data_IF_656920412008
#
_entry.id   IF_656920412008
#
_cell.length_a   1.000
_cell.length_b   1.000
_cell.length_c   1.000
_cell.angle_alpha   90.00
_cell.angle_beta   90.00
_cell.angle_gamma   90.00
#
_symmetry.space_group_name_H-M   'P 1'
#
loop_
_entity.id
_entity.type
_entity.pdbx_description
1 polymer ?
#
# COMPACT_ATOMS: atom_id res chain seq x y z
N UNK A 1 13.55 8.87 3.83
CA UNK A 1 13.13 7.78 4.22
C UNK A 1 13.58 6.66 3.86
N UNK A 2 13.78 5.19 4.56
CA UNK A 2 14.31 4.33 4.04
C UNK A 2 12.91 3.29 3.84
N UNK A 3 12.85 2.23 2.77
CA UNK A 3 12.35 1.63 1.69
C UNK A 3 11.53 0.50 3.08
N UNK A 4 12.32 0.18 3.53
CA UNK A 4 12.01 -1.01 5.41
C UNK A 4 11.21 -0.39 5.95
N UNK A 5 11.09 0.79 6.10
CA UNK A 5 9.69 1.80 7.05
C UNK A 5 8.90 1.95 6.13
N UNK A 6 8.84 2.19 5.04
CA UNK A 6 7.64 2.45 4.52
C UNK A 6 6.85 1.06 3.91
N UNK A 7 7.66 -0.12 3.79
CA UNK A 7 7.09 -1.27 3.57
C UNK A 7 6.52 -1.71 4.95
N UNK A 8 6.96 -1.49 6.49
CA UNK A 8 6.30 -1.69 7.65
C UNK A 8 5.16 -0.39 7.59
N UNK A 9 4.79 1.03 7.72
CA UNK A 9 3.98 1.83 7.50
C UNK A 9 2.57 0.50 6.26
N UNK A 10 3.24 0.50 5.18
CA UNK A 10 2.17 -0.14 4.54
C UNK A 10 1.24 -1.41 4.93
N UNK A 11 2.49 -2.04 5.66
CA UNK A 11 1.86 -3.13 6.40
C UNK A 11 1.04 -2.89 7.26
N UNK A 12 1.10 -2.10 8.31
CA UNK A 12 0.61 -1.64 9.17
C UNK A 12 -1.03 -1.21 8.66
N UNK A 13 -1.15 -0.25 7.97
CA UNK A 13 -2.16 -0.11 6.83
C UNK A 13 -3.29 -0.67 6.34
N UNK A 14 -2.39 -1.90 5.92
CA UNK A 14 -3.20 -3.21 5.03
C UNK A 14 -3.63 -4.37 6.19
N UNK A 15 -2.85 -4.00 7.85
CA UNK A 15 -3.42 -5.14 8.86
C UNK A 15 -5.00 -3.94 9.13
N UNK A 16 -4.68 -2.72 9.31
CA UNK A 16 -5.77 -2.02 9.55
C UNK A 16 -6.86 -1.63 9.14
N UNK A 17 -6.97 -2.19 7.91
CA UNK A 17 -8.18 -2.47 6.52
C UNK A 17 -9.10 -3.69 7.11
N UNK A 18 -10.56 -3.09 6.98
CA UNK A 18 -11.16 -4.49 7.17
C UNK A 18 -11.14 -5.63 6.18
N UNK A 19 -10.98 -6.97 6.77
CA UNK A 19 -10.54 -8.09 5.89
C UNK A 19 -12.01 -8.09 5.08
N UNK A 20 -13.80 -7.46 5.16
CA UNK A 20 -14.24 -7.64 4.86
C UNK A 20 -14.32 -7.00 3.25
N UNK A 21 -13.88 -8.60 2.43
CA UNK A 21 -14.19 -8.69 1.02
C UNK A 21 -14.04 -7.61 -0.09
N UNK A 22 -13.58 -6.11 0.27
CA UNK A 22 -13.50 -5.11 -0.64
C UNK A 22 -12.34 -5.08 -1.16
N UNK A 23 -11.90 -4.87 -2.51
CA UNK A 23 -10.76 -4.46 -2.91
C UNK A 23 -10.38 -3.25 -2.29
N UNK A 24 -8.96 -3.47 -1.97
CA UNK A 24 -7.87 -2.57 -1.37
C UNK A 24 -7.89 -1.81 -2.48
N UNK A 25 -8.26 -0.26 -2.63
CA UNK A 25 -7.58 0.70 -4.04
C UNK A 25 -6.32 1.24 -3.02
N UNK A 26 -5.13 0.77 -3.99
CA UNK A 26 -3.57 0.96 -3.52
C UNK A 26 -3.46 2.53 -4.04
N UNK A 27 -4.41 3.23 -4.17
CA UNK A 27 -4.20 4.49 -4.55
C UNK A 27 -4.86 5.39 -2.93
N UNK A 28 -5.46 4.63 -2.01
CA UNK A 28 -6.43 4.90 -0.78
C UNK A 28 -5.20 4.84 -0.06
N UNK A 29 -4.37 3.92 0.12
CA UNK A 29 -3.41 3.02 0.96
C UNK A 29 -1.98 4.38 0.35
N UNK A 30 -1.62 4.74 -0.87
CA UNK A 30 -0.49 5.74 -1.26
C UNK A 30 -0.77 7.00 -0.62
N UNK A 31 -1.97 7.31 -0.77
CA UNK A 31 -2.22 8.65 -0.43
C UNK A 31 -2.59 8.47 1.39
N UNK A 32 -2.94 7.71 1.69
CA UNK A 32 -2.73 7.97 3.18
C UNK A 32 -1.18 7.47 3.52
N UNK A 33 -0.41 7.51 2.92
CA UNK A 33 1.54 7.44 3.57
C UNK A 33 1.99 8.92 2.77
N UNK A 34 2.96 9.39 3.04
CA UNK A 34 3.51 10.34 3.29
C UNK A 34 4.20 10.16 2.17
N UNK A 35 4.20 10.34 0.54
CA UNK A 35 4.67 9.55 -0.59
C UNK A 35 6.12 10.89 -0.88
N UNK A 36 5.68 11.84 -0.58
CA UNK A 36 6.59 13.28 -1.38
C UNK A 36 7.55 13.31 -0.70
N UNK A 37 7.87 13.20 0.40
CA UNK A 37 8.84 12.93 1.69
C UNK A 37 9.66 11.57 1.35
N UNK A 38 9.14 10.53 0.77
CA UNK A 38 9.71 9.57 0.50
C UNK A 38 10.95 9.19 -0.13
N UNK A 39 10.97 10.28 -1.75
CA UNK A 39 11.74 9.59 -2.95
C UNK A 39 11.62 8.83 -3.82
N UNK A 40 10.36 8.01 -3.29
CA UNK A 40 10.14 6.63 -3.86
C UNK A 40 9.27 7.15 -4.99
N UNK A 41 9.25 6.66 -6.39
CA UNK A 41 8.38 6.76 -7.31
C UNK A 41 7.06 5.65 -6.61
N UNK A 42 6.01 6.79 -7.24
CA UNK A 42 4.50 6.28 -7.15
C UNK A 42 4.07 4.73 -7.66
N UNK A 43 4.69 4.68 -9.01
CA UNK A 43 4.72 3.21 -8.92
C UNK A 43 5.79 2.17 -8.43
N UNK A 44 7.08 2.26 -7.97
CA UNK A 44 7.61 1.66 -6.68
C UNK A 44 6.28 1.72 -5.48
N UNK A 45 6.06 2.57 -5.44
CA UNK A 45 5.12 2.05 -3.57
C UNK A 45 4.04 1.18 -4.30
N UNK A 46 3.20 1.55 -5.41
CA UNK A 46 2.08 0.88 -5.84
C UNK A 46 2.33 -0.86 -5.82
N UNK A 47 4.11 -1.55 -6.26
CA UNK A 47 4.18 -2.52 -6.37
C UNK A 47 4.61 -3.06 -4.79
N UNK A 48 5.22 -2.51 -4.40
CA UNK A 48 5.20 -2.76 -2.68
C UNK A 48 3.92 -2.57 -1.96
N UNK A 49 2.76 -1.90 -2.03
CA UNK A 49 1.43 -2.15 -1.47
C UNK A 49 1.05 -3.78 -2.29
N UNK A 50 0.57 -3.46 -3.31
CA UNK A 50 0.55 -4.89 -4.20
C UNK A 50 1.45 -6.74 -3.12
N UNK A 51 2.85 -5.93 -3.29
CA UNK A 51 3.50 -7.36 -2.42
C UNK A 51 2.86 -8.09 -1.37
N UNK A 52 2.75 -5.82 -0.17
CA UNK A 52 2.36 -6.67 0.86
C UNK A 52 0.79 -7.05 1.45
N UNK A 53 0.15 -6.44 0.71
CA UNK A 53 -1.71 -7.23 0.64
C UNK A 53 -1.12 -8.53 0.20
N UNK A 54 -0.66 -9.01 -1.05
CA UNK A 54 -0.46 -10.17 -1.27
C UNK A 54 0.02 -11.35 -0.24
N UNK A 55 0.97 -10.98 0.38
CA UNK A 55 1.28 -11.94 1.66
C UNK A 55 0.04 -11.84 2.41
N UNK A 56 -0.52 -10.73 2.91
CA UNK A 56 -1.47 -10.81 3.36
C UNK A 56 -2.96 -11.31 3.37
N UNK A 57 -2.88 -11.87 1.81
CA UNK A 57 -4.29 -12.47 1.09
C UNK A 57 -5.22 -10.96 0.84
N UNK A 58 -5.08 -9.78 1.00
CA UNK A 58 -5.77 -8.94 0.81
C UNK A 58 -5.99 -8.63 -0.65
N UNK A 59 -7.19 -8.74 -1.32
CA UNK A 59 -7.82 -8.09 -2.88
C UNK A 59 -7.08 -6.63 -3.18
N UNK A 60 -6.26 -6.44 -3.90
CA UNK A 60 -6.16 -5.33 -4.67
C UNK A 60 -7.04 -4.87 -5.45
N UNK A 61 -7.70 -3.99 -5.58
CA UNK A 61 -8.07 -3.49 -6.57
C UNK A 61 -7.25 -2.37 -7.72
N UNK A 62 -7.49 -2.50 -9.19
CA UNK A 62 -6.68 -1.80 -10.14
C UNK A 62 -6.60 -0.32 -9.21
N UNK A 63 -5.55 0.31 -9.32
CA UNK A 63 -5.30 1.58 -9.47
C UNK A 63 -6.31 2.37 -10.76
N UNK A 64 -7.69 3.15 -10.54
CA UNK A 64 -8.25 3.78 -11.61
C UNK A 64 -8.15 4.89 -11.88
N UNK A 65 -6.88 5.15 -12.62
CA UNK A 65 -6.50 6.04 -13.14
C UNK A 65 -6.66 6.06 -14.43
#
# INVERSE_FOLDING_TARGET
MSNEKLRRQIGEKLDELPREAHPVDVGTIAGSIDLDESGVPENEVHEIIAEEAAKRNIPVGKASG
#
